data_IF_302451216838
#
_entry.id   IF_302451216838
#
_cell.length_a   1.000
_cell.length_b   1.000
_cell.length_c   1.000
_cell.angle_alpha   90.00
_cell.angle_beta   90.00
_cell.angle_gamma   90.00
#
_symmetry.space_group_name_H-M   'P 1'
#
loop_
_entity.id
_entity.type
_entity.pdbx_description
1 polymer ?
#
# COMPACT_ATOMS: atom_id res chain seq x y z
N UNK A 1 -7.28 -19.03 6.88
CA UNK A 1 -8.97 -19.25 6.11
C UNK A 1 -8.73 -18.45 4.86
N UNK A 2 -8.36 -17.03 4.90
CA UNK A 2 -8.81 -15.64 4.11
C UNK A 2 -7.82 -15.93 2.59
N UNK A 3 -6.59 -16.23 3.02
CA UNK A 3 -5.89 -16.46 1.38
C UNK A 3 -6.17 -17.86 0.96
N UNK A 4 -6.29 -18.53 1.55
CA UNK A 4 -7.26 -19.99 0.81
C UNK A 4 -8.65 -19.85 0.24
N UNK A 5 -9.40 -18.52 0.64
CA UNK A 5 -10.53 -18.35 0.11
C UNK A 5 -10.36 -17.65 -1.32
N UNK A 6 -9.51 -16.60 -1.08
CA UNK A 6 -9.09 -15.53 -1.99
C UNK A 6 -7.80 -16.76 -3.24
N UNK A 7 -7.24 -17.63 -3.26
CA UNK A 7 -6.53 -18.89 -3.97
C UNK A 7 -7.74 -19.46 -4.92
N UNK A 8 -8.93 -19.64 -3.87
CA UNK A 8 -9.86 -20.46 -4.27
C UNK A 8 -10.83 -19.71 -5.40
N UNK A 9 -10.79 -18.33 -5.14
CA UNK A 9 -11.27 -17.64 -5.95
C UNK A 9 -10.56 -17.43 -7.11
N UNK A 10 -9.57 -17.04 -7.42
CA UNK A 10 -8.64 -17.03 -8.43
C UNK A 10 -8.64 -18.47 -9.16
N UNK A 11 -8.59 -19.51 -8.38
CA UNK A 11 -9.01 -20.74 -9.31
C UNK A 11 -9.81 -20.87 -9.99
N UNK A 12 -10.72 -20.43 -9.11
CA UNK A 12 -12.10 -20.48 -10.11
C UNK A 12 -12.59 -19.81 -11.40
N UNK A 13 -11.76 -18.31 -11.09
CA UNK A 13 -12.20 -17.62 -11.89
C UNK A 13 -11.13 -17.88 -13.23
N UNK A 14 -10.18 -18.82 -13.26
CA UNK A 14 -9.42 -19.18 -14.13
C UNK A 14 -9.76 -20.23 -14.98
N UNK A 15 -10.42 -21.22 -13.98
CA UNK A 15 -11.16 -22.24 -14.49
C UNK A 15 -12.84 -22.08 -15.25
N UNK A 16 -13.18 -21.58 -14.59
CA UNK A 16 -14.25 -20.82 -15.35
C UNK A 16 -14.28 -20.18 -16.35
N UNK A 17 -13.31 -19.23 -16.79
CA UNK A 17 -13.20 -18.13 -17.90
C UNK A 17 -12.88 -19.60 -18.87
N UNK A 18 -11.38 -20.27 -18.82
CA UNK A 18 -11.61 -21.64 -19.75
C UNK A 18 -12.30 -22.72 -19.66
N UNK A 19 -13.23 -23.15 -19.19
CA UNK A 19 -14.47 -23.30 -19.74
C UNK A 19 -15.63 -22.80 -20.53
N UNK A 20 -15.75 -21.45 -20.22
CA UNK A 20 -16.76 -20.55 -21.20
C UNK A 20 -15.51 -20.82 -22.45
N UNK A 21 -14.60 -20.11 -22.65
CA UNK A 21 -14.07 -19.95 -23.54
C UNK A 21 -14.01 -21.51 -24.46
N UNK A 22 -13.75 -22.19 -23.78
CA UNK A 22 -13.52 -23.67 -24.68
C UNK A 22 -14.96 -24.44 -24.89
N UNK A 23 -15.96 -24.08 -24.50
CA UNK A 23 -17.48 -24.00 -25.02
C UNK A 23 -18.27 -23.41 -25.79
N UNK A 24 -17.16 -22.13 -25.99
CA UNK A 24 -17.87 -21.75 -27.06
C UNK A 24 -16.85 -21.08 -28.26
N UNK A 25 -15.67 -21.42 -28.43
CA UNK A 25 -15.03 -21.18 -29.31
C UNK A 25 -14.31 -22.98 -29.19
N UNK A 26 -14.68 -24.27 -29.92
CA UNK A 26 -14.76 -25.49 -30.08
C UNK A 26 -13.67 -25.57 -30.85
N UNK A 27 -13.43 -25.01 -32.17
CA UNK A 27 -13.00 -25.20 -33.47
C UNK A 27 -11.41 -24.64 -33.82
N UNK A 28 -11.00 -24.42 -32.90
CA UNK A 28 -9.26 -23.69 -32.77
C UNK A 28 -8.25 -24.81 -32.30
N UNK A 29 -7.20 -24.17 -33.06
CA UNK A 29 -5.93 -25.28 -32.53
C UNK A 29 -5.76 -24.93 -31.05
N UNK A 30 -4.95 -26.12 -30.29
CA UNK A 30 -4.58 -25.62 -29.34
C UNK A 30 -4.02 -24.08 -28.70
N UNK A 31 -3.29 -24.20 -29.50
CA UNK A 31 -2.35 -22.75 -29.29
C UNK A 31 -3.11 -21.68 -29.69
N UNK A 32 -4.16 -21.59 -30.51
CA UNK A 32 -4.98 -20.33 -30.81
C UNK A 32 -5.71 -20.07 -29.48
N UNK A 33 -6.29 -21.37 -29.42
CA UNK A 33 -7.60 -21.43 -27.90
C UNK A 33 -6.79 -20.61 -26.64
N UNK A 34 -5.41 -20.92 -26.55
CA UNK A 34 -4.80 -20.91 -25.23
C UNK A 34 -4.26 -19.09 -25.32
N UNK A 35 -3.46 -19.20 -26.58
CA UNK A 35 -3.79 -17.49 -26.83
C UNK A 35 -5.01 -16.90 -26.56
N UNK A 36 -6.07 -16.57 -27.26
CA UNK A 36 -7.09 -16.20 -27.07
C UNK A 36 -7.67 -16.49 -25.93
N UNK A 37 -7.66 -17.70 -25.07
CA UNK A 37 -8.18 -17.19 -23.35
C UNK A 37 -7.41 -16.50 -22.62
N UNK A 38 -5.93 -16.32 -22.39
CA UNK A 38 -4.87 -15.65 -22.37
C UNK A 38 -4.90 -14.14 -22.48
N UNK A 39 -5.44 -13.89 -23.67
CA UNK A 39 -5.94 -12.60 -23.98
C UNK A 39 -7.23 -12.17 -23.26
N UNK A 40 -8.34 -12.75 -23.50
CA UNK A 40 -9.56 -12.31 -22.96
C UNK A 40 -9.44 -12.65 -21.28
N UNK A 41 -8.55 -13.22 -20.80
CA UNK A 41 -8.59 -12.73 -18.98
C UNK A 41 -7.70 -11.65 -19.00
N UNK A 42 -6.88 -11.38 -19.77
CA UNK A 42 -6.09 -10.06 -19.38
C UNK A 42 -6.48 -9.00 -19.74
N UNK A 43 -7.41 -8.80 -20.77
CA UNK A 43 -8.04 -7.83 -20.79
C UNK A 43 -9.19 -7.86 -19.62
N UNK A 44 -9.81 -8.73 -19.63
CA UNK A 44 -11.10 -9.01 -18.68
C UNK A 44 -10.66 -8.52 -17.05
N UNK A 45 -9.69 -9.01 -16.90
CA UNK A 45 -8.89 -8.57 -15.66
C UNK A 45 -9.00 -6.72 -15.02
N UNK A 46 -8.13 -6.29 -16.34
CA UNK A 46 -7.66 -4.72 -16.13
C UNK A 46 -9.19 -4.39 -16.55
N UNK A 47 -10.07 -4.40 -17.44
CA UNK A 47 -11.41 -4.14 -17.05
C UNK A 47 -12.26 -3.89 -15.99
N UNK A 48 -11.90 -4.95 -15.48
CA UNK A 48 -12.56 -5.14 -13.77
C UNK A 48 -11.74 -4.24 -13.13
N UNK A 49 -10.38 -4.23 -13.19
CA UNK A 49 -9.73 -3.10 -11.95
C UNK A 49 -10.19 -1.86 -12.21
N UNK A 50 -10.27 -1.54 -13.82
CA UNK A 50 -10.54 0.08 -13.95
C UNK A 50 -11.81 0.62 -13.43
N UNK A 51 -12.57 -0.69 -14.00
CA UNK A 51 -14.21 -0.43 -13.33
C UNK A 51 -14.31 -0.02 -11.96
N UNK A 52 -13.78 -1.09 -11.48
CA UNK A 52 -13.47 -1.34 -9.49
C UNK A 52 -13.42 0.28 -9.38
N UNK A 53 -11.84 0.54 -9.60
CA UNK A 53 -11.45 2.07 -9.15
C UNK A 53 -12.18 3.14 -9.69
N UNK A 54 -13.07 2.83 -10.76
CA UNK A 54 -14.16 3.66 -11.15
C UNK A 54 -15.05 3.99 -10.21
N UNK A 55 -15.77 3.11 -9.56
CA UNK A 55 -16.61 2.75 -8.78
C UNK A 55 -16.09 3.45 -7.35
N UNK A 56 -15.07 3.94 -6.72
CA UNK A 56 -14.45 3.99 -6.01
C UNK A 56 -14.84 5.87 -5.97
N UNK A 57 -14.27 5.86 -7.56
CA UNK A 57 -14.21 7.73 -7.79
C UNK A 57 -15.59 7.79 -7.82
N UNK A 58 -16.17 7.50 -8.56
CA UNK A 58 -17.89 7.85 -8.40
C UNK A 58 -18.72 7.97 -7.18
N UNK A 59 -18.75 6.79 -6.22
CA UNK A 59 -19.25 7.04 -5.04
C UNK A 59 -18.49 7.34 -4.03
N UNK A 60 -16.89 7.58 -4.10
CA UNK A 60 -16.52 8.49 -2.99
C UNK A 60 -16.76 10.37 -3.30
N UNK A 61 -17.18 10.90 -5.05
CA UNK A 61 -17.44 11.77 -4.90
C UNK A 61 -18.80 11.90 -4.67
N UNK A 62 -19.81 11.02 -4.65
CA UNK A 62 -20.92 11.35 -4.23
C UNK A 62 -20.87 11.17 -2.99
N UNK A 63 -20.39 10.60 -1.99
CA UNK A 63 -20.32 10.76 -0.32
C UNK A 63 -19.33 12.16 0.29
N UNK A 64 -19.10 13.05 -0.64
CA UNK A 64 -18.07 14.20 -0.30
C UNK A 64 -16.95 14.22 -0.31
N UNK A 65 -16.03 12.90 -0.70
CA UNK A 65 -14.60 12.60 -0.58
C UNK A 65 -14.29 13.68 -2.07
N UNK A 66 -13.06 14.15 -2.37
CA UNK A 66 -12.53 14.70 -3.01
C UNK A 66 -11.60 13.62 -3.82
N UNK A 67 -11.49 14.13 -4.96
CA UNK A 67 -10.20 13.24 -5.49
C UNK A 67 -8.97 13.59 -5.49
N UNK A 68 -8.05 12.60 -5.49
CA UNK A 68 -6.69 12.58 -5.50
C UNK A 68 -6.00 12.00 -5.75
N UNK A 69 -6.05 10.49 -6.20
CA UNK A 69 -5.27 9.82 -7.42
C UNK A 69 -5.37 8.75 -7.86
N UNK A 70 -5.74 8.53 -9.11
CA UNK A 70 -6.10 7.04 -9.97
C UNK A 70 -4.81 6.20 -10.14
N UNK A 71 -4.46 5.02 -10.11
CA UNK A 71 -3.62 4.35 -10.32
C UNK A 71 -4.12 2.83 -10.69
N UNK A 72 -3.87 2.78 -12.23
CA UNK A 72 -3.70 1.55 -13.10
C UNK A 72 -1.79 0.85 -13.13
N UNK A 73 -1.59 -0.50 -12.83
CA UNK A 73 -0.54 -0.75 -12.74
C UNK A 73 0.90 -0.08 -12.19
N UNK A 74 1.16 0.39 -13.11
CA UNK A 74 2.33 1.46 -12.70
C UNK A 74 1.89 3.13 -12.95
N UNK A 75 0.83 2.89 -13.31
CA UNK A 75 0.70 4.51 -14.29
C UNK A 75 -0.24 5.22 -13.22
N UNK A 76 0.09 6.13 -12.44
CA UNK A 76 -0.61 6.67 -11.69
C UNK A 76 -0.93 8.74 -12.18
N UNK A 77 -2.16 8.84 -12.52
CA UNK A 77 -2.58 10.44 -12.45
C UNK A 77 -3.29 10.62 -10.85
N UNK A 78 -2.44 12.18 -10.27
CA UNK A 78 -2.44 12.51 -8.82
C UNK A 78 -2.64 13.66 -9.11
N UNK A 79 -3.68 14.31 -8.48
CA UNK A 79 -4.37 15.50 -8.48
C UNK A 79 -3.00 16.56 -7.42
N UNK A 80 -2.30 17.15 -7.74
CA UNK A 80 -1.78 18.21 -7.37
C UNK A 80 -2.64 19.65 -7.51
N UNK A 81 -2.90 20.25 -6.09
CA UNK A 81 -3.31 21.80 -6.51
C UNK A 81 -4.27 22.01 -7.37
N UNK A 82 -5.36 21.11 -7.86
CA UNK A 82 -6.06 21.04 -8.86
C UNK A 82 -5.82 20.48 -10.46
N UNK A 83 -4.45 20.22 -10.64
CA UNK A 83 -3.69 19.90 -12.08
C UNK A 83 -3.20 18.37 -11.57
N UNK A 84 -4.03 17.78 -12.50
CA UNK A 84 -3.91 16.45 -12.54
C UNK A 84 -2.41 15.96 -13.43
N UNK A 85 -1.08 15.37 -12.81
CA UNK A 85 -0.02 14.91 -12.79
C UNK A 85 -0.25 13.93 -13.31
N UNK A 86 0.93 13.34 -14.43
CA UNK A 86 0.81 11.51 -14.80
C UNK A 86 2.34 11.82 -13.80
N UNK A 87 2.36 10.31 -13.06
CA UNK A 87 3.41 9.76 -12.83
C UNK A 87 3.53 7.93 -12.91
N UNK A 88 4.98 7.58 -12.66
CA UNK A 88 5.40 5.73 -12.81
C UNK A 88 5.73 5.83 -11.34
N UNK A 89 4.54 5.05 -10.61
CA UNK A 89 5.01 4.68 -9.31
C UNK A 89 3.91 3.17 -9.51
N UNK A 90 4.83 1.93 -8.80
CA UNK A 90 4.19 1.03 -8.93
C UNK A 90 4.43 0.24 -7.13
N UNK A 91 3.23 0.20 -6.61
CA UNK A 91 2.95 -0.71 -5.65
C UNK A 91 2.82 -2.22 -5.70
N UNK A 92 3.29 -2.81 -4.76
CA UNK A 92 3.23 -4.31 -4.26
C UNK A 92 1.60 -4.86 -3.82
N UNK A 93 1.57 -5.82 -4.38
CA UNK A 93 0.18 -6.02 -3.97
C UNK A 93 -1.48 -5.65 -4.21
N UNK A 94 -1.00 -4.80 -5.13
CA UNK A 94 -2.40 -4.05 -6.00
C UNK A 94 -2.13 -4.12 -7.12
N UNK A 95 -3.48 -4.20 -8.16
CA UNK A 95 -3.38 -3.98 -9.37
C UNK A 95 -3.86 -2.69 -10.18
N UNK A 96 -4.80 -1.92 -9.01
CA UNK A 96 -5.26 -0.17 -9.09
C UNK A 96 -5.21 0.19 -8.00
N UNK A 97 -5.67 1.55 -8.06
CA UNK A 97 -5.72 2.29 -6.51
C UNK A 97 -6.70 3.76 -6.90
N UNK A 98 -7.74 3.78 -6.51
CA UNK A 98 -8.47 5.26 -6.50
C UNK A 98 -8.43 5.55 -4.93
N UNK A 99 -7.40 6.80 -4.77
CA UNK A 99 -6.93 7.69 -3.70
C UNK A 99 -8.09 8.84 -3.44
N UNK A 100 -9.05 8.71 -2.70
CA UNK A 100 -9.88 9.81 -2.13
C UNK A 100 -8.84 10.62 -0.76
N UNK A 101 -9.39 11.80 -0.55
CA UNK A 101 -9.24 12.44 0.36
C UNK A 101 -10.62 12.70 1.24
N UNK A 102 -10.90 11.96 2.63
CA UNK A 102 -12.17 12.14 3.29
C UNK A 102 -12.48 13.52 3.72
N UNK A 103 -13.96 13.38 3.75
CA UNK A 103 -14.63 14.71 4.49
C UNK A 103 -13.58 14.47 5.82
N UNK A 104 -14.10 15.88 6.82
CA UNK A 104 -13.42 16.02 8.01
C UNK A 104 -14.81 14.68 9.31
N UNK A 105 -13.75 14.01 10.37
CA UNK A 105 -15.12 13.52 10.94
C UNK A 105 -15.98 14.72 11.43
N UNK A 106 -16.88 14.02 11.26
CA UNK A 106 -18.16 14.76 12.18
C UNK A 106 -18.86 14.00 13.51
N UNK A 107 -18.20 14.35 14.92
CA UNK A 107 -18.64 13.05 15.99
C UNK A 107 -17.86 12.23 15.92
N UNK A 108 -16.74 11.95 15.63
CA UNK A 108 -15.99 10.88 15.12
C UNK A 108 -16.65 9.89 13.93
N UNK A 109 -17.28 10.59 13.08
CA UNK A 109 -18.04 9.63 12.20
C UNK A 109 -17.44 10.22 9.93
N UNK A 110 -17.83 9.83 9.66
CA UNK A 110 -16.99 9.85 8.23
C UNK A 110 -18.38 8.96 7.16
N UNK A 111 -18.72 9.22 6.15
CA UNK A 111 -19.82 8.40 5.20
C UNK A 111 -18.35 7.32 4.27
N UNK A 112 -18.05 6.20 4.77
CA UNK A 112 -17.29 5.30 4.09
C UNK A 112 -18.03 4.04 3.30
N UNK A 113 -19.47 4.15 3.70
CA UNK A 113 -19.76 2.24 3.42
C UNK A 113 -20.23 2.51 1.64
N UNK A 114 -20.53 3.67 0.74
CA UNK A 114 -20.77 3.93 -0.67
C UNK A 114 -19.45 4.01 -1.04
N UNK A 115 -18.68 4.88 -0.60
CA UNK A 115 -17.25 4.57 -1.18
C UNK A 115 -16.44 3.23 -1.49
N UNK A 116 -16.52 2.37 -0.20
CA UNK A 116 -15.94 1.08 -0.13
C UNK A 116 -16.33 0.19 -0.96
N UNK A 117 -18.07 0.28 -0.98
CA UNK A 117 -18.53 -0.73 -1.80
C UNK A 117 -18.64 -0.57 -3.78
N UNK A 118 -18.32 0.71 -3.57
CA UNK A 118 -18.29 1.61 -5.12
C UNK A 118 -17.39 0.73 -6.09
N UNK A 119 -16.36 -0.36 -6.23
CA UNK A 119 -15.49 -0.81 -6.61
C UNK A 119 -16.80 -2.13 -7.01
N UNK A 120 -16.93 -2.73 -5.94
CA UNK A 120 -18.22 -3.97 -5.83
C UNK A 120 -19.30 -3.80 -6.47
N UNK A 121 -20.23 -2.77 -6.58
CA UNK A 121 -21.00 -2.48 -6.71
C UNK A 121 -21.04 -1.84 -8.50
N UNK A 122 -19.87 -1.57 -9.22
CA UNK A 122 -19.83 -0.86 -10.56
C UNK A 122 -18.88 -2.64 -11.45
N UNK A 123 -18.42 -3.38 -10.83
CA UNK A 123 -17.90 -4.69 -11.22
C UNK A 123 -19.23 -5.60 -11.15
N UNK A 124 -20.23 -5.79 -10.34
CA UNK A 124 -21.44 -6.34 -10.38
C UNK A 124 -22.22 -5.51 -11.59
N UNK A 125 -22.72 -4.13 -11.35
CA UNK A 125 -22.90 -3.45 -12.69
C UNK A 125 -22.82 -3.79 -14.06
N UNK A 126 -20.87 -3.78 -13.82
CA UNK A 126 -20.56 -4.00 -15.60
C UNK A 126 -21.12 -5.55 -15.75
N UNK A 127 -21.10 -6.97 -15.10
CA UNK A 127 -21.08 -8.05 -15.27
C UNK A 127 -22.33 -8.05 -15.92
N UNK A 128 -23.40 -7.54 -15.08
CA UNK A 128 -24.24 -7.31 -15.71
C UNK A 128 -25.23 -6.71 -16.84
N UNK A 129 -24.47 -5.60 -17.51
CA UNK A 129 -24.61 -4.95 -18.78
C UNK A 129 -23.82 -6.10 -19.75
N UNK A 130 -22.76 -7.03 -19.44
CA UNK A 130 -22.30 -7.95 -20.18
C UNK A 130 -23.29 -8.83 -20.38
N UNK A 131 -24.46 -9.69 -19.28
CA UNK A 131 -25.06 -10.58 -19.60
C UNK A 131 -26.16 -9.93 -20.58
N UNK A 132 -26.85 -8.91 -20.52
CA UNK A 132 -27.56 -7.82 -21.08
C UNK A 132 -27.11 -7.84 -22.65
N UNK A 133 -25.69 -7.49 -22.66
CA UNK A 133 -25.48 -7.35 -24.14
C UNK A 133 -25.62 -8.89 -25.00
N UNK A 134 -24.87 -9.94 -24.38
CA UNK A 134 -25.03 -11.17 -24.99
C UNK A 134 -26.35 -11.58 -25.32
N UNK A 135 -27.08 -11.30 -24.62
CA UNK A 135 -28.79 -11.09 -25.04
C UNK A 135 -29.36 -10.90 -26.20
N UNK A 136 -28.39 -9.94 -26.55
CA UNK A 136 -28.89 -8.78 -28.07
C UNK A 136 -27.73 -9.15 -29.18
N UNK A 137 -26.80 -9.81 -29.06
CA UNK A 137 -25.73 -10.64 -29.81
C UNK A 137 -26.24 -12.08 -30.72
N UNK A 138 -25.71 -11.51 -32.12
CA UNK A 138 -25.84 -12.99 -32.51
C UNK A 138 -24.51 -13.55 -32.96
N UNK A 139 -23.00 -13.34 -32.67
CA UNK A 139 -21.47 -13.14 -32.53
C UNK A 139 -21.51 -14.35 -31.35
N UNK A 140 -20.88 -15.58 -31.84
CA UNK A 140 -20.02 -16.15 -30.71
C UNK A 140 -19.38 -15.60 -30.29
N UNK A 141 -18.42 -14.76 -30.62
CA UNK A 141 -16.96 -14.22 -30.23
C UNK A 141 -17.47 -12.72 -29.05
N UNK A 142 -18.54 -11.88 -29.79
CA UNK A 142 -19.16 -11.04 -28.53
C UNK A 142 -19.59 -12.19 -27.27
N UNK A 143 -20.09 -12.62 -27.34
CA UNK A 143 -20.94 -13.71 -26.50
C UNK A 143 -19.86 -14.44 -25.24
N UNK A 144 -18.94 -14.95 -25.83
CA UNK A 144 -17.83 -15.47 -25.23
C UNK A 144 -17.44 -14.15 -24.62
N UNK A 145 -16.91 -12.90 -25.32
CA UNK A 145 -16.04 -12.02 -24.23
C UNK A 145 -17.34 -11.61 -23.11
N UNK A 146 -18.56 -11.39 -23.60
CA UNK A 146 -19.53 -10.87 -22.39
C UNK A 146 -19.75 -11.99 -21.02
N UNK A 147 -19.60 -13.24 -21.70
CA UNK A 147 -19.73 -14.50 -20.78
C UNK A 147 -18.68 -14.32 -19.67
N UNK A 148 -17.39 -14.33 -20.19
CA UNK A 148 -15.96 -13.83 -19.38
C UNK A 148 -16.09 -12.51 -18.84
N UNK A 149 -16.66 -11.21 -19.08
CA UNK A 149 -16.67 -10.18 -18.25
C UNK A 149 -17.47 -10.26 -17.41
N UNK A 150 -18.69 -10.92 -17.46
CA UNK A 150 -20.03 -11.22 -16.56
C UNK A 150 -19.19 -12.05 -15.50
N UNK A 151 -18.32 -12.80 -15.89
CA UNK A 151 -17.93 -14.07 -14.70
C UNK A 151 -16.93 -13.82 -13.82
N UNK A 152 -15.98 -12.45 -14.64
CA UNK A 152 -15.01 -12.16 -13.93
C UNK A 152 -14.91 -11.20 -12.98
N UNK A 153 -16.72 -10.11 -13.26
CA UNK A 153 -16.85 -9.15 -12.70
C UNK A 153 -17.68 -9.83 -11.31
N UNK A 154 -18.80 -10.91 -11.71
CA UNK A 154 -18.59 -11.72 -10.12
C UNK A 154 -17.44 -12.05 -9.29
N UNK A 155 -17.02 -12.72 -9.83
CA UNK A 155 -15.35 -13.06 -8.82
C UNK A 155 -15.08 -12.08 -8.26
N UNK A 156 -14.20 -10.88 -9.36
CA UNK A 156 -14.33 -9.32 -8.96
C UNK A 156 -15.30 -9.24 -7.25
N UNK A 157 -16.44 -9.04 -8.01
CA UNK A 157 -16.96 -8.46 -6.72
C UNK A 157 -16.93 -9.41 -5.41
N UNK A 158 -17.05 -10.59 -5.37
CA UNK A 158 -16.41 -11.58 -4.65
C UNK A 158 -15.63 -11.58 -3.60
N UNK A 159 -14.35 -11.40 -4.73
CA UNK A 159 -13.06 -11.03 -3.88
C UNK A 159 -12.48 -9.82 -3.02
N UNK A 160 -13.40 -8.71 -3.27
CA UNK A 160 -13.54 -7.18 -2.46
C UNK A 160 -14.65 -7.22 -2.18
N UNK A 161 -16.21 -8.09 -1.97
CA UNK A 161 -17.10 -7.76 -0.96
C UNK A 161 -16.74 -8.76 0.17
N UNK A 162 -16.14 -10.23 -0.10
CA UNK A 162 -16.17 -10.45 0.99
C UNK A 162 -15.07 -10.43 2.13
N UNK A 163 -15.42 -10.23 3.62
CA UNK A 163 -14.34 -9.56 4.15
C UNK A 163 -12.98 -10.59 4.33
N UNK A 164 -12.12 -10.13 3.46
CA UNK A 164 -10.82 -10.78 3.20
C UNK A 164 -9.76 -9.95 3.94
N UNK A 165 -8.71 -10.65 5.12
CA UNK A 165 -7.37 -10.05 5.41
C UNK A 165 -6.32 -11.33 4.28
N UNK A 166 -6.06 -10.29 3.88
CA UNK A 166 -4.53 -11.04 2.53
C UNK A 166 -3.20 -10.53 3.55
N UNK A 167 -3.49 -10.66 4.92
CA UNK A 167 -2.22 -10.31 5.21
C UNK A 167 -0.65 -8.66 4.72
N UNK A 168 -1.27 -8.19 3.59
CA UNK A 168 -0.23 -7.32 3.24
C UNK A 168 -1.33 -6.02 3.26
N UNK A 169 -2.49 -6.58 2.56
CA UNK A 169 -3.59 -5.51 2.11
C UNK A 169 -4.53 -6.42 2.34
N UNK A 170 -5.38 -5.79 2.77
CA UNK A 170 -7.20 -6.10 3.36
C UNK A 170 -8.05 -5.29 2.08
N UNK A 171 -8.75 -5.93 1.56
CA UNK A 171 -9.90 -5.46 0.50
C UNK A 171 -10.76 -4.74 1.65
N UNK A 172 -11.92 -4.56 0.29
CA UNK A 172 -12.84 -3.60 0.96
C UNK A 172 -14.09 -3.73 2.21
N UNK A 173 -14.36 -5.09 1.74
CA UNK A 173 -15.47 -5.88 2.71
C UNK A 173 -14.35 -6.32 3.83
N UNK A 174 -13.26 -6.45 4.40
CA UNK A 174 -12.56 -6.42 5.62
C UNK A 174 -12.46 -4.65 6.12
N UNK A 175 -12.16 -3.87 5.12
CA UNK A 175 -11.86 -2.62 5.90
C UNK A 175 -13.38 -2.39 6.20
N UNK A 176 -14.46 -2.61 5.14
CA UNK A 176 -15.85 -2.45 6.10
C UNK A 176 -16.64 -2.75 6.86
N UNK A 177 -16.19 -4.14 7.42
CA UNK A 177 -16.23 -5.06 8.79
C UNK A 177 -15.48 -4.36 9.95
N UNK A 178 -14.60 -4.20 9.25
CA UNK A 178 -13.64 -3.98 10.11
C UNK A 178 -13.96 -2.23 11.11
N UNK A 179 -14.19 -1.36 9.95
CA UNK A 179 -14.18 0.22 10.37
C UNK A 179 -16.19 0.57 10.90
N UNK A 180 -16.66 -0.61 10.65
CA UNK A 180 -18.64 -0.31 10.92
C UNK A 180 -19.02 0.28 12.08
N UNK A 181 -18.19 -0.35 13.15
CA UNK A 181 -18.86 -0.87 14.41
C UNK A 181 -17.54 -0.35 15.23
N UNK A 182 -16.55 0.14 14.74
CA UNK A 182 -15.88 0.85 15.83
C UNK A 182 -14.62 1.87 15.25
N UNK A 183 -15.12 2.83 16.23
CA UNK A 183 -14.86 4.68 15.99
C UNK A 183 -13.61 4.63 16.07
N UNK A 184 -12.89 3.80 16.81
CA UNK A 184 -11.25 3.94 16.54
C UNK A 184 -10.26 3.68 15.36
N UNK A 185 -10.99 2.47 15.06
CA UNK A 185 -10.82 1.50 13.25
C UNK A 185 -11.11 2.61 12.17
N UNK A 186 -12.40 3.53 12.25
CA UNK A 186 -12.68 4.62 11.54
C UNK A 186 -11.74 5.21 11.47
N UNK A 187 -11.33 5.50 12.57
CA UNK A 187 -10.70 7.33 13.47
C UNK A 187 -9.06 6.78 12.56
N UNK A 188 -8.74 5.85 12.52
CA UNK A 188 -7.09 5.04 12.13
C UNK A 188 -7.53 4.83 10.42
N UNK A 189 -8.62 4.61 10.04
CA UNK A 189 -8.41 4.26 8.27
C UNK A 189 -8.72 6.08 8.01
N UNK A 190 -9.59 6.79 8.22
CA UNK A 190 -9.10 8.22 8.19
C UNK A 190 -8.26 8.91 8.32
N UNK A 191 -7.36 9.03 9.50
CA UNK A 191 -5.97 9.26 9.63
C UNK A 191 -5.00 8.98 8.40
N UNK A 192 -4.50 7.51 7.87
CA UNK A 192 -4.24 7.12 6.76
C UNK A 192 -4.56 7.77 5.71
N UNK A 193 -6.03 7.54 5.04
CA UNK A 193 -6.69 8.58 3.87
C UNK A 193 -5.99 10.07 4.27
N UNK A 194 -6.29 10.62 5.07
CA UNK A 194 -5.83 12.76 5.14
C UNK A 194 -4.34 12.46 5.54
N UNK A 195 -3.54 12.02 5.85
CA UNK A 195 -1.76 11.80 5.75
C UNK A 195 -1.58 11.58 4.66
N UNK A 196 -2.25 9.99 3.84
CA UNK A 196 -1.75 10.48 2.59
C UNK A 196 -2.07 11.59 1.61
N UNK A 197 -3.21 11.97 1.54
CA UNK A 197 -3.83 13.43 0.98
C UNK A 197 -3.20 14.33 1.52
N UNK A 198 -2.17 14.65 2.75
CA UNK A 198 -1.78 15.77 2.92
C UNK A 198 -0.37 15.72 2.44
N UNK A 199 0.33 14.41 2.31
CA UNK A 199 1.49 14.28 1.70
C UNK A 199 1.65 14.32 0.04
N UNK A 200 0.00 14.18 -0.48
CA UNK A 200 0.50 14.62 -2.16
C UNK A 200 0.08 15.85 -2.27
N UNK A 201 -0.49 16.84 -0.92
CA UNK A 201 -0.01 18.08 -1.37
C UNK A 201 1.07 18.54 -0.93
N UNK A 202 1.85 17.79 -0.57
CA UNK A 202 3.54 18.65 -0.04
C UNK A 202 3.43 18.78 1.16
N UNK A 203 2.19 18.72 1.98
CA UNK A 203 2.43 18.87 3.38
C UNK A 203 3.29 17.98 4.25
N UNK A 204 4.31 18.38 5.04
CA UNK A 204 5.27 17.04 5.78
C UNK A 204 4.01 17.00 7.04
N UNK A 205 4.65 15.60 7.37
CA UNK A 205 4.01 14.95 8.78
C UNK A 205 4.22 15.77 9.87
N UNK A 206 5.35 16.22 10.28
CA UNK A 206 5.56 17.49 10.90
C UNK A 206 4.70 18.45 11.35
N UNK A 207 3.96 19.10 10.06
CA UNK A 207 3.16 20.02 9.77
C UNK A 207 1.71 19.63 9.88
N UNK A 208 1.67 18.41 10.16
CA UNK A 208 -0.03 17.78 10.49
C UNK A 208 -0.63 18.71 12.01
N UNK A 209 -1.53 18.68 11.95
CA UNK A 209 -2.53 18.65 13.02
C UNK A 209 -2.06 17.54 14.23
N UNK A 210 -1.73 18.09 15.41
CA UNK A 210 -1.42 16.96 16.16
C UNK A 210 -2.35 16.27 17.21
N UNK A 211 -3.73 16.87 16.79
CA UNK A 211 -5.18 15.92 17.31
C UNK A 211 -5.70 15.00 16.24
N UNK A 212 -5.12 14.29 15.55
CA UNK A 212 -5.10 13.79 14.52
C UNK A 212 -4.30 12.17 14.83
N UNK A 213 -3.05 12.40 15.45
CA UNK A 213 -2.51 11.51 15.87
C UNK A 213 -2.72 11.21 17.40
N UNK A 214 -3.73 10.49 17.67
CA UNK A 214 -4.50 10.10 19.13
C UNK A 214 -3.85 9.42 19.64
N UNK A 215 -3.82 9.06 21.10
CA UNK A 215 -3.72 7.23 21.40
C UNK A 215 -4.84 6.96 21.52
N UNK A 216 -4.16 5.78 21.73
CA UNK A 216 -5.33 4.28 21.69
C UNK A 216 -4.82 3.33 22.64
N UNK A 217 -5.92 2.53 23.31
CA UNK A 217 -5.44 1.85 24.54
C UNK A 217 -4.55 0.59 24.01
N UNK A 218 -4.06 -0.47 25.04
CA UNK A 218 -3.57 -1.62 24.44
C UNK A 218 -4.47 -2.23 23.88
N UNK A 219 -5.76 -2.36 24.17
CA UNK A 219 -7.24 -3.34 23.67
C UNK A 219 -7.70 -2.76 22.20
N UNK A 220 -7.65 -1.58 21.72
CA UNK A 220 -7.82 -1.14 21.48
C UNK A 220 -6.56 -1.11 19.66
N UNK A 221 -5.55 -1.55 19.90
CA UNK A 221 -4.33 -1.71 19.45
C UNK A 221 -4.47 -3.69 18.82
N UNK A 222 -4.93 -4.17 19.35
CA UNK A 222 -5.38 -5.78 18.67
C UNK A 222 -5.78 -5.45 17.51
N UNK A 223 -6.67 -4.27 17.03
CA UNK A 223 -7.36 -4.41 15.95
C UNK A 223 -6.53 -3.64 14.88
N UNK A 224 -5.74 -4.52 13.66
CA UNK A 224 -5.10 -4.25 12.72
C UNK A 224 -5.22 -2.72 11.87
N UNK A 225 -6.54 -2.13 11.78
CA UNK A 225 -6.60 -1.16 11.27
C UNK A 225 -5.97 0.40 12.42
N UNK A 226 -6.35 -0.02 13.94
CA UNK A 226 -6.05 0.94 14.56
C UNK A 226 -4.33 0.76 14.98
N UNK A 227 -4.00 -0.16 14.91
CA UNK A 227 -2.41 -0.52 14.91
C UNK A 227 -1.61 0.08 13.91
N UNK A 228 -2.34 0.69 12.72
CA UNK A 228 -1.46 1.20 11.83
C UNK A 228 -1.29 2.53 12.05
N UNK A 229 -2.02 3.45 13.08
CA UNK A 229 -2.10 4.45 13.41
C UNK A 229 -1.03 4.99 14.08
N UNK A 230 -0.41 3.87 15.00
CA UNK A 230 0.90 3.77 15.38
C UNK A 230 1.94 4.28 14.60
N UNK A 231 2.02 3.43 13.33
CA UNK A 231 2.76 3.86 12.26
C UNK A 231 2.81 5.47 11.50
N UNK A 232 1.79 6.11 11.60
CA UNK A 232 1.46 7.43 11.30
C UNK A 232 2.25 8.06 12.37
N UNK A 233 1.91 7.55 13.59
CA UNK A 233 2.21 8.60 14.93
C UNK A 233 3.79 8.69 14.33
N UNK A 234 4.77 7.53 14.47
CA UNK A 234 5.65 7.06 14.16
C UNK A 234 6.41 7.46 13.28
N UNK A 235 6.15 7.71 12.00
CA UNK A 235 6.65 8.36 10.94
C UNK A 235 6.89 9.80 11.09
N UNK A 236 5.72 10.39 11.74
CA UNK A 236 5.94 11.83 11.94
C UNK A 236 6.66 12.55 13.24
N UNK A 237 7.15 11.46 14.51
CA UNK A 237 7.96 11.73 15.48
C UNK A 237 9.40 10.94 14.53
N UNK A 238 9.43 10.41 13.55
CA UNK A 238 10.92 10.60 12.48
C UNK A 238 11.36 11.78 11.50
N UNK A 239 9.80 12.59 10.80
CA UNK A 239 9.49 13.80 10.49
C UNK A 239 10.41 14.99 11.38
N UNK A 240 10.01 14.73 12.91
CA UNK A 240 10.44 16.21 13.85
C UNK A 240 12.03 15.41 14.26
N UNK A 241 12.66 14.23 14.22
CA UNK A 241 13.38 14.47 14.58
C UNK A 241 13.62 13.59 16.27
N UNK A 242 13.01 13.26 16.34
CA UNK A 242 12.48 12.70 17.70
C UNK A 242 12.95 11.17 18.16
N UNK A 243 14.14 10.59 17.40
CA UNK A 243 14.67 9.86 17.40
C UNK A 243 14.57 8.41 18.90
N UNK A 244 15.18 9.34 19.89
CA UNK A 244 14.91 8.38 21.25
C UNK A 244 13.05 7.88 21.71
N UNK A 245 12.57 8.93 21.51
CA UNK A 245 11.10 9.11 21.44
C UNK A 245 10.57 7.95 20.87
N UNK A 246 11.08 7.34 19.35
CA UNK A 246 10.78 6.67 18.25
C UNK A 246 11.01 5.26 18.59
N UNK A 247 12.81 5.03 18.88
CA UNK A 247 13.02 3.68 19.53
C UNK A 247 11.93 3.40 20.63
N UNK A 248 11.88 4.15 22.01
CA UNK A 248 10.90 3.60 22.79
C UNK A 248 9.22 3.15 22.56
N UNK A 249 9.01 4.14 21.77
CA UNK A 249 7.26 3.64 21.36
C UNK A 249 7.70 2.61 20.67
N UNK A 250 8.19 2.07 19.58
CA UNK A 250 8.49 1.11 18.37
C UNK A 250 8.84 0.00 19.43
N UNK A 251 9.62 -0.39 20.17
CA UNK A 251 9.99 -1.91 21.29
C UNK A 251 8.95 -1.79 22.21
N UNK A 252 8.24 -0.97 22.55
CA UNK A 252 7.08 -1.19 23.58
C UNK A 252 5.77 -1.68 22.55
N UNK A 253 5.42 -1.11 21.54
CA UNK A 253 4.67 -1.67 20.83
C UNK A 253 4.85 -3.22 20.11
N UNK A 254 5.93 -3.84 19.81
CA UNK A 254 6.80 -4.76 18.60
C UNK A 254 7.13 -5.63 20.97
N UNK A 255 7.03 -5.26 21.69
CA UNK A 255 7.13 -5.93 23.08
C UNK A 255 5.42 -6.55 23.57
N UNK A 256 4.89 -5.80 23.07
CA UNK A 256 3.11 -5.69 23.92
C UNK A 256 2.67 -6.63 22.88
N UNK A 257 3.01 -6.91 21.90
CA UNK A 257 2.67 -7.79 20.34
C UNK A 257 1.25 -7.41 19.82
N UNK A 258 1.40 -5.74 19.59
CA UNK A 258 0.22 -5.38 18.66
C UNK A 258 -0.70 -5.74 17.94
N UNK A 259 -1.49 -5.61 17.13
CA UNK A 259 -2.38 -6.27 16.07
C UNK A 259 -1.25 -5.56 14.59
N UNK A 260 -0.69 -5.66 14.80
CA UNK A 260 -0.03 -5.22 13.20
C UNK A 260 -0.13 -5.87 12.00
N UNK A 261 -0.45 -5.04 11.07
CA UNK A 261 -0.13 -5.98 9.61
C UNK A 261 1.29 -5.95 9.59
N UNK A 262 1.36 -7.48 8.62
CA UNK A 262 2.93 -7.47 8.66
C UNK A 262 3.92 -6.21 7.90
N UNK A 263 3.39 -5.62 6.93
CA UNK A 263 4.04 -4.50 6.55
C UNK A 263 4.11 -3.40 7.43
N UNK A 264 3.39 -2.97 7.94
CA UNK A 264 3.59 -1.98 9.07
C UNK A 264 4.21 -2.26 10.38
N UNK A 265 4.68 -3.32 10.69
CA UNK A 265 5.77 -4.16 12.17
C UNK A 265 6.42 -3.81 10.98
N UNK A 266 7.08 -3.79 9.53
CA UNK A 266 8.77 -4.67 8.92
C UNK A 266 8.73 -2.99 8.82
N UNK A 267 8.09 -2.17 8.46
CA UNK A 267 8.49 -0.65 8.09
C UNK A 267 9.25 -0.47 9.49
N UNK A 268 7.98 -0.26 10.42
CA UNK A 268 8.69 0.75 12.07
C UNK A 268 10.07 -0.62 12.32
N UNK A 269 10.16 -1.72 11.99
CA UNK A 269 11.47 -2.12 12.28
C UNK A 269 12.77 -1.76 11.36
N UNK A 270 12.08 -1.12 10.21
CA UNK A 270 12.97 -0.06 9.42
C UNK A 270 13.55 0.85 10.38
N UNK A 271 12.42 1.66 10.57
CA UNK A 271 12.56 3.03 11.80
C UNK A 271 13.53 2.65 12.81
N UNK A 272 13.52 1.55 13.76
CA UNK A 272 13.68 1.04 14.45
C UNK A 272 15.25 0.79 14.52
N UNK A 273 15.70 0.18 13.03
CA UNK A 273 17.24 -0.44 12.69
C UNK A 273 18.06 1.19 12.73
N UNK A 274 17.09 2.29 11.96
CA UNK A 274 17.56 3.54 11.78
C UNK A 274 18.14 4.32 12.77
N UNK A 275 17.30 4.46 13.63
CA UNK A 275 17.35 4.88 15.11
C UNK A 275 18.68 4.55 15.77
N UNK A 276 18.51 2.89 15.41
CA UNK A 276 19.39 2.57 16.65
C UNK A 276 21.02 2.19 16.15
N UNK A 277 21.20 2.21 14.87
CA UNK A 277 22.22 2.44 14.20
C UNK A 277 23.23 4.06 14.25
N UNK A 278 22.21 5.00 13.97
CA UNK A 278 22.33 6.79 14.52
C UNK A 278 23.03 6.50 15.72
N UNK A 279 23.04 5.52 16.86
CA UNK A 279 23.45 5.79 17.78
C UNK A 279 24.97 4.98 18.43
N UNK A 280 24.84 3.82 17.08
CA UNK A 280 25.96 3.36 17.32
C UNK A 280 25.81 1.43 17.76
N UNK A 281 24.33 1.53 18.15
CA UNK A 281 23.95 0.38 18.62
C UNK A 281 23.59 -0.98 17.82
N UNK A 282 23.86 -1.91 18.02
CA UNK A 282 23.89 -3.14 17.02
C UNK A 282 22.56 -4.07 16.61
N UNK A 283 22.51 -4.16 15.63
CA UNK A 283 20.80 -4.44 15.47
C UNK A 283 20.77 -6.06 14.44
N UNK A 284 21.75 -6.70 14.58
CA UNK A 284 21.86 -8.09 14.29
C UNK A 284 20.21 -9.24 14.48
N UNK A 285 19.83 -8.64 16.25
CA UNK A 285 18.88 -9.49 16.37
C UNK A 285 17.33 -8.92 15.93
N UNK A 286 17.44 -7.74 14.72
CA UNK A 286 16.33 -7.44 14.07
C UNK A 286 16.54 -7.98 12.61
N UNK A 287 17.64 -8.45 12.63
CA UNK A 287 17.94 -8.94 11.19
C UNK A 287 17.27 -10.54 10.62
N UNK A 288 15.82 -10.98 11.24
CA UNK A 288 15.63 -12.20 10.94
C UNK A 288 15.43 -12.80 9.27
N UNK A 289 15.44 -13.57 8.96
CA UNK A 289 14.99 -14.25 7.91
C UNK A 289 13.73 -13.67 7.03
N UNK A 290 12.83 -13.23 8.00
CA UNK A 290 11.39 -13.09 7.42
C UNK A 290 11.37 -11.63 6.75
N UNK A 291 12.71 -10.87 7.81
CA UNK A 291 12.84 -9.48 7.40
C UNK A 291 13.78 -8.67 6.33
N UNK A 292 14.10 -10.23 6.18
CA UNK A 292 15.45 -10.24 4.97
C UNK A 292 14.30 -10.39 3.58
N UNK A 293 13.54 -10.98 3.77
CA UNK A 293 12.69 -11.36 2.61
C UNK A 293 11.71 -9.62 2.22
N UNK A 294 10.87 -9.62 3.03
CA UNK A 294 10.30 -8.23 3.49
C UNK A 294 11.44 -7.34 2.93
N UNK A 295 12.80 -6.95 3.35
CA UNK A 295 13.23 -6.08 2.18
C UNK A 295 13.54 -6.36 0.64
N UNK A 296 13.63 -8.16 0.12
CA UNK A 296 13.78 -7.98 -0.80
C UNK A 296 12.32 -7.42 -1.36
N UNK A 297 11.27 -8.14 -1.31
CA UNK A 297 9.92 -7.66 -1.67
C UNK A 297 9.38 -6.49 -1.68
N UNK A 298 9.91 -5.29 -0.73
CA UNK A 298 9.93 -4.07 -0.84
C UNK A 298 11.07 -3.25 -1.28
N UNK A 299 12.20 -3.78 -1.94
CA UNK A 299 13.35 -3.04 -2.79
C UNK A 299 13.30 -1.62 -3.45
N UNK A 300 12.11 -1.36 -3.76
CA UNK A 300 12.06 -0.56 -4.14
C UNK A 300 11.11 0.54 -3.65
N UNK A 301 10.65 0.61 -1.88
CA UNK A 301 10.34 1.39 -1.40
C UNK A 301 11.41 2.27 -0.71
N UNK A 302 11.27 3.82 -0.53
CA UNK A 302 12.46 4.67 -0.70
C UNK A 302 13.14 4.51 0.95
N UNK A 303 12.01 4.51 2.01
CA UNK A 303 12.47 4.05 3.42
C UNK A 303 13.24 2.61 3.36
N UNK A 304 12.61 1.70 2.89
CA UNK A 304 12.95 -0.03 2.53
C UNK A 304 14.84 0.28 2.29
N UNK A 305 15.05 1.12 1.27
CA UNK A 305 16.74 1.39 0.49
C UNK A 305 17.51 2.33 1.12
N UNK A 306 16.54 3.35 2.31
CA UNK A 306 17.23 3.67 3.41
C UNK A 306 17.67 3.25 4.44
N UNK A 307 16.89 2.56 4.66
CA UNK A 307 17.43 1.28 5.80
C UNK A 307 18.22 -0.20 4.74
N UNK A 308 18.42 -0.50 4.24
CA UNK A 308 19.47 -0.97 3.22
C UNK A 308 20.80 -0.49 3.64
N UNK A 309 20.70 0.74 2.83
CA UNK A 309 21.74 1.64 3.13
C UNK A 309 22.17 2.13 4.37
N UNK A 310 21.76 2.12 5.38
CA UNK A 310 22.42 2.52 6.69
C UNK A 310 23.10 1.25 7.47
N UNK A 311 22.41 -0.05 6.69
CA UNK A 311 23.12 -1.25 7.18
C UNK A 311 24.01 -1.65 6.51
N UNK A 312 24.61 -1.54 5.16
CA UNK A 312 25.55 -1.43 4.46
C UNK A 312 26.82 -0.22 4.43
N UNK A 313 26.23 1.03 5.74
CA UNK A 313 27.17 2.10 5.38
C UNK A 313 29.07 1.78 5.17
N UNK A 314 29.03 0.64 6.36
CA UNK A 314 30.69 0.58 6.15
C UNK A 314 31.28 -0.27 4.63
N UNK A 315 30.82 -0.97 3.82
CA UNK A 315 30.89 -1.51 2.89
C UNK A 315 29.82 -0.49 1.88
N UNK A 316 31.32 0.29 1.01
CA UNK A 316 30.58 1.67 1.13
C UNK A 316 30.74 1.27 -1.06
N UNK A 317 31.19 0.52 -1.45
CA UNK A 317 30.45 0.00 -2.34
C UNK A 317 29.08 -0.24 -2.62
N UNK A 318 28.90 -0.82 -1.93
CA UNK A 318 27.62 -1.93 -1.82
C UNK A 318 26.69 -0.01 -1.40
N UNK A 319 27.05 0.32 -0.74
CA UNK A 319 26.02 1.71 0.06
C UNK A 319 26.17 2.31 -1.37
N UNK A 320 27.09 2.81 -2.38
CA UNK A 320 26.78 3.58 -3.08
C UNK A 320 25.60 3.14 -4.34
N UNK A 321 26.00 2.09 -4.48
CA UNK A 321 25.06 1.26 -5.24
C UNK A 321 23.09 1.24 -5.13
N UNK A 322 22.82 1.05 -3.74
CA UNK A 322 21.87 1.47 -2.92
C UNK A 322 21.49 2.64 -2.70
N UNK A 323 22.67 3.85 -2.93
CA UNK A 323 21.92 4.94 -2.76
C UNK A 323 21.53 5.80 -4.08
N UNK A 324 22.49 5.32 -4.82
CA UNK A 324 21.95 5.43 -6.43
C UNK A 324 20.34 4.97 -6.87
N UNK A 325 20.22 3.70 -6.18
CA UNK A 325 18.84 3.47 -6.61
C UNK A 325 17.95 4.25 -5.57
N UNK A 326 18.37 4.28 -4.18
CA UNK A 326 17.35 4.98 -3.67
C UNK A 326 16.96 6.67 -4.48
N UNK A 327 17.85 7.22 -4.82
CA UNK A 327 17.84 8.74 -5.98
C UNK A 327 17.05 8.51 -7.02
N UNK A 328 17.23 7.13 -7.95
CA UNK A 328 15.95 7.00 -8.53
C UNK A 328 14.97 7.06 -8.39
N UNK A 329 14.07 6.24 -6.99
CA UNK A 329 13.35 5.65 -6.56
C UNK A 329 12.32 7.01 -6.06
N UNK A 330 13.25 7.76 -5.36
CA UNK A 330 13.09 9.24 -4.66
C UNK A 330 12.27 10.21 -5.94
N UNK A 331 12.83 10.17 -7.20
CA UNK A 331 12.61 11.01 -8.02
C UNK A 331 11.17 10.43 -8.66
N UNK A 332 10.96 9.03 -8.70
CA UNK A 332 9.98 8.79 -9.04
C UNK A 332 8.48 8.81 -8.04
N UNK A 333 8.92 9.05 -7.05
CA UNK A 333 7.73 8.67 -5.90
C UNK A 333 6.74 9.76 -6.04
N UNK A 334 5.33 9.25 -5.58
CA UNK A 334 4.73 9.99 -6.21
C UNK A 334 4.49 11.25 -5.01
N UNK A 335 4.81 11.29 -3.86
CA UNK A 335 4.90 12.25 -2.58
C UNK A 335 6.18 12.87 -2.75
N UNK A 336 6.55 14.43 -3.07
CA UNK A 336 7.87 14.70 -2.97
C UNK A 336 8.17 14.85 -1.92
N UNK A 337 7.35 15.26 -0.82
CA UNK A 337 7.73 15.97 0.57
C UNK A 337 7.93 14.83 1.26
N UNK A 338 7.52 13.23 1.19
CA UNK A 338 8.16 12.09 1.70
C UNK A 338 9.64 12.04 1.33
N UNK A 339 9.80 11.94 0.33
CA UNK A 339 11.07 11.92 -0.79
C UNK A 339 12.23 12.70 -0.06
N UNK A 340 11.64 14.01 -0.17
CA UNK A 340 12.99 14.96 1.10
C UNK A 340 12.66 14.57 2.28
N UNK A 341 12.02 14.26 3.11
CA UNK A 341 12.10 13.62 4.73
C UNK A 341 12.97 12.20 4.49
N UNK A 342 12.82 11.54 3.39
CA UNK A 342 14.14 10.36 3.36
C UNK A 342 14.94 10.74 3.08
N UNK A 343 15.37 11.55 2.39
CA UNK A 343 16.85 12.23 1.94
C UNK A 343 16.93 13.04 3.46
N UNK A 344 16.73 13.30 3.60
CA UNK A 344 17.20 14.05 4.84
C UNK A 344 17.81 13.66 5.98
N UNK A 345 16.86 12.46 6.06
CA UNK A 345 17.23 11.57 7.64
C UNK A 345 18.94 10.38 6.59
N UNK A 346 18.65 10.40 5.75
CA UNK A 346 20.24 9.96 5.13
C UNK A 346 21.39 10.70 5.50
N UNK A 347 21.01 11.71 5.16
CA UNK A 347 22.20 13.53 5.24
C UNK A 347 22.40 13.31 6.70
N UNK A 348 21.32 12.92 8.06
CA UNK A 348 21.53 13.34 9.12
C UNK A 348 22.35 12.14 9.70
N UNK A 349 22.14 10.58 9.03
CA UNK A 349 22.65 9.55 9.20
C UNK A 349 24.42 9.62 8.58
N UNK A 350 24.78 10.31 7.71
CA UNK A 350 25.97 10.80 7.25
C UNK A 350 26.01 11.36 7.98
N UNK A 351 26.21 12.46 8.56
CA UNK A 351 26.64 13.47 9.70
C UNK A 351 26.71 12.88 10.70
N UNK A 352 25.90 12.23 11.27
CA UNK A 352 26.69 11.11 12.48
C UNK A 352 27.55 10.32 11.92
N UNK A 353 27.69 9.76 11.37
CA UNK A 353 28.92 8.64 10.89
C UNK A 353 29.65 8.97 11.04
N UNK A 354 30.36 10.38 10.74
CA UNK A 354 31.29 11.32 10.26
C UNK A 354 31.94 11.73 11.02
N UNK A 355 30.59 12.60 12.33
CA UNK A 355 31.20 12.82 13.56
C UNK A 355 32.23 11.66 14.61
N UNK A 356 31.02 10.70 14.30
CA UNK A 356 31.94 9.48 15.10
C UNK A 356 33.45 8.86 14.69
N UNK A 357 33.68 9.20 13.24
CA UNK A 357 34.70 8.52 12.43
C UNK A 357 35.79 9.88 12.81
N UNK A 358 35.35 10.71 13.62
CA UNK A 358 36.38 12.14 13.70
C UNK A 358 36.77 11.63 15.05
N UNK A 359 35.56 11.42 16.27
CA UNK A 359 36.00 11.16 17.41
C UNK A 359 36.47 9.96 17.70
N UNK A 360 36.82 8.81 16.87
CA UNK A 360 37.32 7.62 17.29
C UNK A 360 38.55 8.25 16.81
N UNK A 361 39.27 8.84 16.04
CA UNK A 361 40.79 9.32 15.51
C UNK A 361 41.25 10.32 16.74
N UNK A 362 40.46 11.22 17.20
CA UNK A 362 40.70 11.89 18.24
C UNK A 362 41.12 11.12 19.49
N UNK A 363 40.30 10.35 19.97
CA UNK A 363 40.49 9.04 21.32
C UNK A 363 41.70 8.11 21.02
N UNK A 364 41.89 7.67 19.99
CA UNK A 364 42.99 6.80 18.77
C UNK A 364 44.50 7.90 19.58
N UNK A 365 44.25 8.97 18.75
CA UNK A 365 45.51 9.84 18.61
C UNK A 365 46.25 10.23 20.14
N UNK A 366 45.15 10.23 21.16
CA UNK A 366 45.47 10.87 22.59
C UNK A 366 45.49 9.68 23.71
N UNK A 367 45.35 8.26 22.91
CA UNK A 367 45.96 7.09 23.67
C UNK A 367 47.24 6.59 23.08
N UNK A 368 47.60 7.57 22.57
CA UNK A 368 49.31 6.84 21.30
C UNK A 368 50.28 8.21 22.17
N UNK A 369 50.13 9.21 22.82
CA UNK A 369 50.88 9.95 23.62
C UNK A 369 50.88 9.93 24.73
#
# INVERSE_FOLDING_TARGET
MHNFIYRTLNTFLGVGCAFIYMAMVPNGSFLSIMIGLMLAMYVSNILQTVIHELGHLVFGLLSGYEFLSFRIGNHVWINVDGKLQYKRFSLAGTAGQCLMVPPMLKDGNMPFKLYLWGGCIFNSLLALIAVGCSLLSTSVYVDTACYIIAFSGFIFTLQNGLPLNLQMISNDGFTIDTISENKEALHAYWLQMMVTAQLARGVALKDMPEEWFIEYSYEQLQNQMVAAAIYFKIIRMMSMHEFNDVEYEIENALQRNVGFAGVHKYMLQCELIYCRLLKGYAVDMYITTEFKQFLQMMRNNITVLRTQYVLNYQNKEVANRILQSFHSMANLHPYAIEAEDEKELIRLFDEAMKQKEVEEKEDADWNND
#
